data_IF_425419150157
#
_entry.id   IF_425419150157
#
_cell.length_a   1.000
_cell.length_b   1.000
_cell.length_c   1.000
_cell.angle_alpha   90.00
_cell.angle_beta   90.00
_cell.angle_gamma   90.00
#
_symmetry.space_group_name_H-M   'P 1'
#
loop_
_entity.id
_entity.type
_entity.pdbx_description
1 polymer ?
#
# COMPACT_ATOMS: atom_id res chain seq x y z
N UNK A 1 3.27 6.42 17.17
CA UNK A 1 3.30 5.14 16.73
C UNK A 1 3.73 3.79 16.96
N UNK A 2 2.94 2.87 16.68
CA UNK A 2 3.17 1.27 17.36
C UNK A 2 4.39 0.63 16.24
N UNK A 3 5.64 0.47 16.71
CA UNK A 3 6.44 -0.11 15.48
C UNK A 3 5.82 -1.80 15.42
N UNK A 4 5.98 -2.24 14.02
CA UNK A 4 5.40 -3.66 14.22
C UNK A 4 6.17 -4.54 13.83
N UNK A 5 6.73 -5.57 14.60
CA UNK A 5 7.47 -6.14 14.42
C UNK A 5 7.08 -7.66 14.42
N UNK A 6 7.55 -8.47 13.18
CA UNK A 6 7.58 -10.10 12.93
C UNK A 6 8.70 -10.42 12.87
N UNK A 7 9.23 -11.25 13.63
CA UNK A 7 10.76 -11.58 13.72
C UNK A 7 10.96 -13.50 13.56
N UNK A 8 11.42 -13.76 12.76
CA UNK A 8 11.79 -15.29 12.50
C UNK A 8 13.19 -15.34 12.06
N UNK A 9 13.26 -17.09 12.40
CA UNK A 9 14.89 -17.34 12.07
C UNK A 9 15.89 -16.00 11.56
N UNK A 10 15.39 -16.39 10.10
CA UNK A 10 16.13 -15.95 9.56
C UNK A 10 15.77 -14.28 8.75
N UNK A 11 14.32 -14.28 8.87
CA UNK A 11 13.59 -12.98 8.32
C UNK A 11 12.86 -12.58 9.59
N UNK A 12 13.19 -10.92 9.23
CA UNK A 12 12.57 -9.91 10.63
C UNK A 12 11.37 -9.21 9.01
N UNK A 13 10.29 -9.05 9.66
CA UNK A 13 9.23 -7.94 8.40
C UNK A 13 8.96 -6.75 9.73
N UNK A 14 9.52 -5.60 9.39
CA UNK A 14 9.56 -4.48 10.33
C UNK A 14 8.51 -3.57 9.76
N UNK A 15 7.28 -2.89 10.06
CA UNK A 15 5.94 -2.23 9.56
C UNK A 15 6.26 -0.83 10.53
N UNK A 16 5.55 0.06 9.97
CA UNK A 16 4.97 0.91 10.83
C UNK A 16 3.33 0.52 10.54
N UNK A 17 2.45 0.88 11.90
CA UNK A 17 1.11 1.39 11.82
C UNK A 17 1.33 2.60 12.56
N UNK A 18 0.24 3.25 11.94
CA UNK A 18 -0.77 4.15 12.18
C UNK A 18 -1.44 3.26 13.38
N UNK A 19 -1.66 4.15 14.22
CA UNK A 19 -2.83 4.20 15.20
C UNK A 19 -4.03 4.52 14.46
N UNK A 20 -5.07 3.39 14.61
CA UNK A 20 -6.34 3.59 14.20
C UNK A 20 -6.85 4.52 14.86
N UNK A 21 -7.15 5.77 14.23
CA UNK A 21 -8.12 6.55 14.57
C UNK A 21 -7.46 8.49 15.66
N UNK A 22 -7.54 9.16 14.69
CA UNK A 22 -8.03 10.66 15.00
C UNK A 22 -7.61 11.73 14.36
N UNK A 23 -9.04 11.93 14.35
CA UNK A 23 -9.41 13.07 13.24
C UNK A 23 -8.07 14.27 13.29
N UNK A 24 -8.39 14.73 11.84
CA UNK A 24 -8.37 16.50 11.89
C UNK A 24 -7.90 16.91 10.68
N UNK A 25 -8.93 17.24 9.79
CA UNK A 25 -9.11 18.57 9.18
C UNK A 25 -8.15 18.68 8.05
N UNK A 26 -8.41 18.86 6.85
CA UNK A 26 -7.64 19.57 5.80
C UNK A 26 -7.48 20.90 5.78
N UNK A 27 -7.00 21.67 5.75
CA UNK A 27 -6.76 23.22 5.60
C UNK A 27 -5.61 23.37 4.54
N UNK A 28 -5.72 22.87 3.45
CA UNK A 28 -5.13 23.79 2.10
C UNK A 28 -5.65 25.11 1.94
N UNK A 29 -5.35 26.14 1.75
CA UNK A 29 -5.76 27.47 1.71
C UNK A 29 -5.17 28.03 0.07
N UNK A 30 -5.98 28.20 -0.82
CA UNK A 30 -6.40 28.16 -2.20
C UNK A 30 -6.20 29.73 -2.32
N UNK A 31 -6.12 30.70 -3.23
CA UNK A 31 -5.99 32.14 -3.12
C UNK A 31 -7.47 32.24 -4.45
N UNK A 32 -8.37 32.95 -3.95
CA UNK A 32 -9.27 34.19 -4.54
C UNK A 32 -10.27 33.25 -5.45
N UNK A 33 -11.58 33.17 -5.33
CA UNK A 33 -12.78 32.93 -5.79
C UNK A 33 -13.28 33.66 -7.53
N UNK A 34 -13.11 32.84 -8.22
CA UNK A 34 -13.99 33.41 -9.66
C UNK A 34 -15.39 33.04 -9.18
N UNK A 35 -16.97 33.54 -9.33
CA UNK A 35 -18.14 32.42 -9.18
C UNK A 35 -18.65 32.16 -10.87
N UNK A 36 -17.66 33.02 -11.45
CA UNK A 36 -17.74 32.31 -13.60
C UNK A 36 -17.66 30.99 -13.36
N UNK A 37 -15.94 30.69 -12.69
CA UNK A 37 -14.90 29.51 -12.93
C UNK A 37 -15.98 28.61 -11.78
N UNK A 38 -16.39 28.72 -10.76
CA UNK A 38 -17.13 27.70 -10.20
C UNK A 38 -18.52 27.28 -10.40
N UNK A 39 -19.13 28.22 -11.56
CA UNK A 39 -20.30 27.38 -11.81
C UNK A 39 -20.33 26.92 -13.02
N UNK A 40 -19.22 26.68 -14.49
CA UNK A 40 -18.41 26.05 -15.10
C UNK A 40 -17.95 25.09 -14.57
N UNK A 41 -17.39 24.86 -13.59
CA UNK A 41 -16.85 24.17 -13.43
C UNK A 41 -17.97 22.77 -12.79
N UNK A 42 -18.71 23.39 -12.14
CA UNK A 42 -19.65 22.54 -11.11
C UNK A 42 -20.78 22.29 -12.47
N UNK A 43 -21.24 22.16 -13.37
CA UNK A 43 -22.33 22.29 -14.19
C UNK A 43 -21.65 21.08 -15.46
N UNK A 44 -19.89 21.31 -15.44
CA UNK A 44 -19.06 20.21 -16.11
C UNK A 44 -18.78 18.59 -15.21
N UNK A 45 -18.59 19.04 -13.63
CA UNK A 45 -18.97 17.83 -12.89
C UNK A 45 -20.08 16.99 -13.22
N UNK A 46 -21.39 18.02 -12.79
CA UNK A 46 -23.12 17.09 -13.13
C UNK A 46 -22.84 16.41 -13.71
N UNK A 47 -22.89 17.01 -15.63
CA UNK A 47 -22.44 16.29 -16.54
C UNK A 47 -21.74 14.73 -16.60
N UNK A 48 -20.89 15.14 -16.16
CA UNK A 48 -19.44 14.07 -15.90
C UNK A 48 -19.87 12.93 -15.03
N UNK A 49 -20.92 13.07 -14.14
CA UNK A 49 -21.74 12.43 -12.91
C UNK A 49 -22.88 11.50 -13.90
N UNK A 50 -24.09 12.44 -14.37
CA UNK A 50 -24.53 11.68 -15.34
C UNK A 50 -24.86 11.02 -16.44
N UNK A 51 -23.22 11.08 -16.73
CA UNK A 51 -22.75 10.29 -18.03
C UNK A 51 -22.41 8.97 -17.10
N UNK A 52 -22.01 8.93 -16.47
CA UNK A 52 -21.36 7.39 -15.68
C UNK A 52 -22.25 7.13 -15.45
N UNK A 53 -23.73 7.27 -14.22
CA UNK A 53 -24.44 6.10 -14.00
C UNK A 53 -25.20 5.66 -14.85
N UNK A 54 -25.14 6.27 -15.76
CA UNK A 54 -26.11 5.05 -17.31
C UNK A 54 -25.45 3.61 -17.66
N UNK A 55 -24.13 3.51 -17.09
CA UNK A 55 -23.70 2.02 -17.57
C UNK A 55 -22.91 1.53 -16.42
N UNK A 56 -23.10 1.04 -14.59
CA UNK A 56 -22.51 0.37 -14.05
C UNK A 56 -23.83 -0.28 -13.14
N UNK A 57 -23.90 -1.27 -13.76
CA UNK A 57 -24.71 -2.63 -12.88
C UNK A 57 -24.34 -2.99 -11.70
N UNK A 58 -24.02 -3.82 -11.04
CA UNK A 58 -24.05 -3.97 -9.69
C UNK A 58 -22.67 -4.86 -9.51
N UNK A 59 -21.43 -4.20 -9.91
CA UNK A 59 -20.03 -5.10 -9.74
C UNK A 59 -19.45 -4.75 -8.72
N UNK A 60 -19.54 -3.42 -8.17
CA UNK A 60 -19.03 -2.73 -7.40
C UNK A 60 -17.98 -3.25 -6.02
N UNK A 61 -19.02 -4.06 -5.43
CA UNK A 61 -18.97 -5.02 -4.21
C UNK A 61 -17.66 -6.13 -3.97
N UNK A 62 -17.65 -6.58 -5.23
CA UNK A 62 -16.63 -7.64 -5.55
C UNK A 62 -15.35 -7.21 -5.92
N UNK A 63 -15.28 -5.75 -6.39
CA UNK A 63 -13.69 -5.33 -6.05
C UNK A 63 -13.00 -4.30 -5.19
N UNK A 64 -13.64 -4.18 -4.37
CA UNK A 64 -13.48 -3.28 -3.15
C UNK A 64 -12.57 -4.34 -2.14
N UNK A 65 -13.12 -6.01 -2.30
CA UNK A 65 -12.91 -7.07 -1.38
C UNK A 65 -11.62 -7.44 -1.84
N UNK A 66 -11.20 -7.04 -3.06
CA UNK A 66 -9.96 -7.73 -3.57
C UNK A 66 -8.59 -6.65 -3.75
N UNK A 67 -9.39 -5.45 -3.48
CA UNK A 67 -8.21 -4.02 -3.46
C UNK A 67 -7.74 -4.06 -2.02
N UNK A 68 -8.90 -4.64 -0.93
CA UNK A 68 -8.15 -4.99 0.67
C UNK A 68 -6.93 -5.72 0.46
N UNK A 69 -7.40 -7.20 -0.06
CA UNK A 69 -6.70 -8.44 0.17
C UNK A 69 -5.42 -7.88 -0.53
N UNK A 70 -5.23 -6.69 -1.22
CA UNK A 70 -3.69 -6.83 -2.49
C UNK A 70 -2.60 -6.85 -1.30
N UNK A 71 -1.45 -7.16 -1.49
CA UNK A 71 -0.36 -7.54 -1.49
C UNK A 71 0.47 -7.37 -2.51
N UNK A 72 1.72 -5.92 -2.33
CA UNK A 72 3.11 -6.10 -3.62
C UNK A 72 3.89 -6.34 -2.70
N UNK A 73 5.13 -6.93 -3.52
CA UNK A 73 6.24 -7.23 -2.99
C UNK A 73 7.60 -6.55 -3.79
N UNK A 74 7.92 -5.95 -3.97
CA UNK A 74 9.24 -5.45 -3.94
C UNK A 74 10.15 -5.64 -3.82
N UNK A 75 11.32 -6.68 -4.28
CA UNK A 75 12.51 -7.36 -4.01
C UNK A 75 13.67 -6.49 -4.35
N UNK A 76 13.75 -5.60 -4.10
CA UNK A 76 14.78 -4.49 -4.25
C UNK A 76 16.19 -4.85 -4.64
N UNK A 77 16.46 -4.49 -5.52
CA UNK A 77 17.73 -4.08 -5.86
C UNK A 77 18.82 -3.33 -5.06
N UNK A 78 20.23 -3.91 -4.70
CA UNK A 78 21.21 -2.87 -4.19
C UNK A 78 21.04 -1.17 -5.08
N UNK A 79 21.35 -0.29 -4.66
CA UNK A 79 21.86 0.65 -5.59
C UNK A 79 21.13 1.37 -6.99
N UNK A 80 20.11 0.65 -7.08
CA UNK A 80 19.06 1.16 -8.26
C UNK A 80 18.11 2.03 -7.87
N UNK A 81 18.84 3.10 -7.20
CA UNK A 81 17.77 3.93 -6.14
C UNK A 81 16.20 3.47 -6.08
N UNK A 82 16.37 2.61 -4.88
CA UNK A 82 15.34 1.51 -4.66
C UNK A 82 15.09 2.29 -2.80
N UNK A 83 16.21 2.90 -2.92
CA UNK A 83 15.65 4.06 -1.47
C UNK A 83 14.72 4.88 -2.21
N UNK A 84 15.09 5.83 -2.81
CA UNK A 84 13.88 7.14 -3.70
C UNK A 84 12.68 6.61 -3.56
N UNK A 85 12.35 4.96 -4.11
CA UNK A 85 11.29 4.79 -4.54
C UNK A 85 10.47 4.35 -3.59
N UNK A 86 11.38 3.61 -2.76
CA UNK A 86 10.73 2.89 -1.31
C UNK A 86 9.76 4.50 0.01
N UNK A 87 10.63 5.64 -0.33
CA UNK A 87 9.99 6.66 0.42
C UNK A 87 9.22 7.11 -0.33
N UNK A 88 8.66 6.90 -1.35
CA UNK A 88 7.64 7.57 -2.04
C UNK A 88 6.16 6.53 -1.26
N UNK A 89 6.76 5.26 -1.53
CA UNK A 89 5.86 4.12 -0.46
C UNK A 89 4.98 4.96 0.56
N UNK A 90 6.53 5.47 1.27
CA UNK A 90 6.34 5.63 2.69
C UNK A 90 5.38 6.88 3.11
N UNK A 91 5.37 7.46 2.25
CA UNK A 91 4.82 9.15 2.31
C UNK A 91 3.33 9.15 1.30
N UNK A 92 3.07 8.24 1.13
CA UNK A 92 1.56 7.62 0.83
C UNK A 92 1.22 6.83 1.13
N UNK A 93 1.73 5.99 1.99
CA UNK A 93 0.76 4.90 2.79
C UNK A 93 -0.10 5.18 3.59
N UNK A 94 -0.14 6.38 4.53
CA UNK A 94 -0.88 7.19 5.40
C UNK A 94 -2.37 7.81 4.63
N UNK A 95 -2.14 8.20 3.48
CA UNK A 95 -3.26 8.97 2.14
C UNK A 95 -3.88 8.05 1.67
N UNK A 96 -3.15 6.58 1.53
CA UNK A 96 -3.74 6.12 0.65
C UNK A 96 -3.94 4.69 1.46
N UNK A 97 -4.26 4.40 2.62
CA UNK A 97 -4.50 3.42 3.72
C UNK A 97 -3.95 2.11 3.38
N UNK A 98 -2.64 2.03 3.07
CA UNK A 98 -1.68 0.79 2.75
C UNK A 98 -0.87 0.63 4.14
N UNK A 99 -0.12 -0.34 4.03
CA UNK A 99 0.86 -0.50 4.77
C UNK A 99 2.57 -0.70 4.39
N UNK A 100 3.58 0.05 5.01
CA UNK A 100 4.76 -0.49 4.54
C UNK A 100 5.92 -1.10 5.37
N UNK A 101 6.26 -2.67 4.54
CA UNK A 101 6.71 -2.90 5.54
C UNK A 101 8.34 -3.58 4.67
N UNK A 102 9.31 -3.48 5.43
CA UNK A 102 10.40 -4.16 5.50
C UNK A 102 11.11 -5.03 5.43
N UNK A 103 11.63 -6.01 4.75
CA UNK A 103 12.13 -7.37 4.56
C UNK A 103 14.02 -7.25 4.68
N UNK A 104 14.05 -7.91 6.14
CA UNK A 104 15.50 -7.93 6.37
C UNK A 104 15.57 -9.58 6.26
N UNK A 105 17.16 -9.85 5.95
CA UNK A 105 17.62 -11.49 6.08
C UNK A 105 18.60 -11.04 6.50
N UNK A 106 19.22 -12.73 7.33
CA UNK A 106 20.16 -12.26 7.99
C UNK A 106 21.49 -12.08 7.34
N UNK A 107 22.68 -11.68 7.56
CA UNK A 107 23.69 -10.77 7.23
C UNK A 107 23.03 -10.56 5.61
N UNK A 108 21.89 -10.01 5.53
CA UNK A 108 21.59 -9.42 3.56
C UNK A 108 21.41 -10.25 3.37
N UNK A 109 21.47 -11.69 3.46
CA UNK A 109 21.19 -12.93 2.09
C UNK A 109 20.24 -12.58 1.46
N UNK A 110 20.43 -12.67 0.12
CA UNK A 110 19.18 -12.29 -1.10
C UNK A 110 18.71 -13.79 -0.60
N UNK A 111 18.73 -14.87 -0.47
CA UNK A 111 18.65 -16.16 -0.52
C UNK A 111 17.71 -16.45 1.25
N UNK A 112 16.15 -17.04 0.67
CA UNK A 112 16.04 -17.90 2.26
C UNK A 112 16.04 -19.04 2.01
N UNK A 113 15.96 -19.95 3.27
CA UNK A 113 15.68 -21.64 3.25
C UNK A 113 14.45 -21.53 3.06
N UNK A 114 14.57 -22.89 2.40
CA UNK A 114 13.05 -23.43 2.12
C UNK A 114 12.26 -23.27 3.04
N UNK A 115 12.66 -23.44 4.28
CA UNK A 115 11.60 -23.18 5.71
C UNK A 115 11.48 -21.78 5.95
N UNK A 116 12.10 -21.11 5.77
CA UNK A 116 11.78 -19.27 5.50
C UNK A 116 10.95 -19.05 4.93
N UNK A 117 11.15 -19.37 3.24
CA UNK A 117 10.00 -19.30 2.07
C UNK A 117 8.16 -19.88 2.70
N UNK A 118 8.04 -21.18 3.30
CA UNK A 118 7.11 -21.78 2.91
C UNK A 118 6.39 -20.72 4.36
N UNK A 119 7.21 -20.19 5.27
CA UNK A 119 7.09 -19.54 6.49
C UNK A 119 6.55 -18.12 6.19
N UNK A 120 7.34 -17.74 4.84
CA UNK A 120 6.85 -16.32 4.78
C UNK A 120 6.35 -15.93 4.21
N UNK A 121 5.43 -16.87 2.95
CA UNK A 121 4.46 -17.14 2.27
C UNK A 121 3.23 -16.92 2.85
N UNK A 122 3.10 -18.10 4.01
CA UNK A 122 2.17 -18.41 4.75
C UNK A 122 1.99 -16.74 5.69
N UNK A 123 2.79 -15.96 6.49
CA UNK A 123 2.52 -14.82 7.08
C UNK A 123 2.05 -14.14 6.02
N UNK A 124 2.56 -13.58 4.46
CA UNK A 124 1.77 -12.44 3.96
C UNK A 124 0.62 -12.85 3.27
N UNK A 125 0.11 -13.94 3.27
CA UNK A 125 -0.79 -14.20 2.46
C UNK A 125 -2.27 -14.45 3.89
N UNK A 126 -1.53 -14.75 5.00
CA UNK A 126 -2.35 -14.59 6.17
C UNK A 126 -2.82 -13.34 7.10
N UNK A 127 -1.75 -12.37 6.86
CA UNK A 127 -1.88 -11.42 7.79
C UNK A 127 -2.74 -9.91 7.43
N UNK A 128 -3.82 -10.40 7.61
CA UNK A 128 -4.65 -9.43 7.42
C UNK A 128 -4.78 -8.11 7.48
N UNK A 129 -4.38 -8.37 8.89
CA UNK A 129 -4.45 -6.61 9.08
C UNK A 129 -3.33 -5.87 8.70
N UNK A 130 -2.45 -5.90 8.55
CA UNK A 130 -1.42 -5.64 7.29
C UNK A 130 -1.69 -5.61 5.81
N UNK A 131 -2.98 -5.95 5.24
CA UNK A 131 -3.35 -5.80 3.78
C UNK A 131 -4.44 -4.78 3.45
N UNK A 132 -4.33 -3.80 3.00
CA UNK A 132 -3.54 -3.61 1.68
C UNK A 132 -1.62 -3.63 1.94
N UNK A 133 -0.81 -3.93 1.45
CA UNK A 133 0.71 -4.18 1.95
C UNK A 133 1.52 -4.13 0.80
N UNK A 134 2.49 -3.16 1.25
CA UNK A 134 3.74 -3.09 0.32
C UNK A 134 4.79 -3.81 1.26
N UNK A 135 5.57 -4.72 0.24
CA UNK A 135 6.42 -5.26 1.17
C UNK A 135 8.15 -4.98 0.69
N UNK A 136 8.91 -4.31 1.34
CA UNK A 136 10.15 -4.42 0.31
C UNK A 136 11.48 -5.08 1.18
N UNK A 137 12.27 -5.62 0.17
CA UNK A 137 13.34 -6.03 1.23
C UNK A 137 14.32 -6.58 -0.27
N UNK A 138 16.11 -6.62 0.49
CA UNK A 138 17.17 -7.53 -0.49
C UNK A 138 16.34 -8.49 -0.21
N UNK A 139 15.53 -9.09 -1.16
CA UNK A 139 15.20 -10.92 -1.42
C UNK A 139 15.25 -10.75 -2.56
N UNK A 140 15.87 -12.15 -3.28
CA UNK A 140 15.65 -12.95 -4.39
C UNK A 140 14.19 -13.34 -4.78
N UNK A 141 13.70 -13.59 -6.14
CA UNK A 141 12.52 -13.71 -6.41
C UNK A 141 11.88 -14.90 -5.72
N UNK A 142 10.48 -14.87 -5.52
CA UNK A 142 10.11 -16.32 -4.47
C UNK A 142 8.65 -16.39 -5.49
N UNK A 143 8.80 -17.80 -5.58
CA UNK A 143 7.32 -18.50 -6.43
C UNK A 143 6.33 -18.67 -5.79
N UNK A 144 5.15 -17.97 -5.24
CA UNK A 144 4.08 -18.40 -4.16
C UNK A 144 3.34 -19.39 -4.99
N UNK A 145 3.25 -19.90 -6.22
CA UNK A 145 2.92 -21.02 -6.89
C UNK A 145 3.26 -22.13 -6.68
N UNK A 146 4.56 -22.80 -5.78
CA UNK A 146 4.72 -23.68 -5.52
C UNK A 146 5.04 -23.74 -4.10
#
# INVERSE_FOLDING_TARGET
MQKILRSWKNVKVTGRKEPSSLNHCVKGHLPTRNPHIERAIARHEVREIEQRHTMDGPRQDVALDEEEDMVIIYNRVPKTASTSFTNIAYDLCAKNKYHVLHINTTKNNPVMSLQDQVRFVKNITSWKEMKPGFYHGHVSYLDFAK
#
